data_IF_037010312156
#
_entry.id   IF_037010312156
#
_cell.length_a   1.000
_cell.length_b   1.000
_cell.length_c   1.000
_cell.angle_alpha   90.00
_cell.angle_beta   90.00
_cell.angle_gamma   90.00
#
_symmetry.space_group_name_H-M   'P 1'
#
loop_
_entity.id
_entity.type
_entity.pdbx_description
1 polymer ?
#
# COMPACT_ATOMS: atom_id res chain seq x y z
N UNK A 1 22.61 -7.12 30.78
CA UNK A 1 22.74 -6.74 29.82
C UNK A 1 21.54 -6.49 29.05
N UNK A 2 21.18 -5.54 28.29
CA UNK A 2 19.96 -5.51 27.20
C UNK A 2 20.37 -6.27 25.81
N UNK A 3 19.33 -7.03 25.35
CA UNK A 3 19.82 -7.69 24.11
C UNK A 3 19.88 -6.48 23.13
N UNK A 4 20.99 -6.67 22.75
CA UNK A 4 21.42 -5.96 21.35
C UNK A 4 20.66 -6.43 20.14
N UNK A 5 19.70 -6.20 19.34
CA UNK A 5 19.65 -6.76 18.22
C UNK A 5 20.85 -5.87 17.29
N UNK A 6 21.57 -6.51 16.51
CA UNK A 6 22.58 -5.78 15.36
C UNK A 6 22.19 -5.28 14.28
N UNK A 7 21.05 -6.13 14.15
CA UNK A 7 20.61 -6.07 12.45
C UNK A 7 18.67 -6.41 12.40
N UNK A 8 18.15 -6.03 11.94
CA UNK A 8 16.69 -6.40 11.63
C UNK A 8 16.54 -7.03 10.56
N UNK A 9 17.62 -7.47 9.91
CA UNK A 9 17.35 -7.72 8.31
C UNK A 9 16.94 -9.20 8.22
N UNK A 10 16.45 -10.46 9.53
CA UNK A 10 15.78 -11.13 9.70
C UNK A 10 14.36 -11.06 9.41
N UNK A 11 13.75 -9.86 9.76
CA UNK A 11 12.37 -9.85 9.90
C UNK A 11 12.34 -9.83 8.49
N UNK A 12 12.93 -8.87 7.39
CA UNK A 12 12.89 -8.84 6.09
C UNK A 12 12.66 -10.07 5.36
N UNK A 13 13.58 -11.08 5.96
CA UNK A 13 13.99 -12.56 5.26
C UNK A 13 12.40 -13.14 5.72
N UNK A 14 12.18 -12.93 6.72
CA UNK A 14 10.97 -13.94 7.19
C UNK A 14 9.68 -13.11 6.51
N UNK A 15 9.66 -11.75 6.30
CA UNK A 15 8.41 -11.30 5.94
C UNK A 15 8.10 -11.68 4.24
N UNK A 16 9.63 -12.00 3.79
CA UNK A 16 9.75 -12.96 2.66
C UNK A 16 9.24 -14.76 2.24
N UNK A 17 9.12 -15.06 3.13
CA UNK A 17 9.33 -16.01 3.54
C UNK A 17 7.77 -16.84 2.87
N UNK A 18 7.45 -18.22 2.91
CA UNK A 18 6.46 -18.36 2.20
C UNK A 18 5.46 -18.58 3.80
N UNK A 19 6.22 -18.82 4.49
CA UNK A 19 5.13 -18.97 6.01
C UNK A 19 4.42 -17.06 6.27
N UNK A 20 4.76 -16.50 5.74
CA UNK A 20 4.10 -14.90 5.72
C UNK A 20 3.28 -14.92 4.81
N UNK A 21 2.87 -15.72 4.20
CA UNK A 21 1.78 -15.30 3.24
C UNK A 21 0.65 -15.82 4.09
N UNK A 22 0.82 -16.69 5.18
CA UNK A 22 -0.40 -17.20 6.00
C UNK A 22 -0.25 -16.68 7.08
N UNK A 23 0.55 -15.45 7.69
CA UNK A 23 0.30 -14.84 9.02
C UNK A 23 -0.56 -14.51 9.09
N UNK A 24 -1.55 -13.97 10.22
CA UNK A 24 -2.45 -13.14 10.18
C UNK A 24 -2.61 -12.24 11.15
N UNK A 25 -2.01 -12.52 12.48
CA UNK A 25 -1.22 -11.77 13.40
C UNK A 25 -0.02 -11.73 13.66
N UNK A 26 0.09 -10.31 13.60
CA UNK A 26 1.67 -10.02 13.40
C UNK A 26 2.03 -9.39 14.76
N UNK A 27 3.00 -9.80 15.54
CA UNK A 27 3.48 -8.59 16.74
C UNK A 27 4.92 -8.24 16.56
N UNK A 28 5.36 -7.03 16.64
CA UNK A 28 6.75 -6.99 16.77
C UNK A 28 6.75 -5.63 17.41
N UNK A 29 7.49 -6.04 18.56
CA UNK A 29 7.75 -4.77 20.00
C UNK A 29 9.19 -4.97 19.97
N UNK A 30 9.64 -3.82 19.23
CA UNK A 30 11.17 -3.49 19.60
C UNK A 30 11.47 -2.51 20.10
N UNK A 31 11.68 -2.00 21.08
CA UNK A 31 11.88 -0.85 22.04
C UNK A 31 13.10 0.46 21.28
N UNK A 32 12.58 1.60 21.15
CA UNK A 32 13.85 2.41 19.93
C UNK A 32 14.30 1.67 18.99
N UNK A 33 13.69 1.34 18.17
CA UNK A 33 13.97 0.57 16.99
C UNK A 33 12.38 0.68 15.76
N UNK A 34 12.89 1.47 14.58
CA UNK A 34 11.97 1.84 13.76
C UNK A 34 11.83 0.64 12.88
N UNK A 35 10.62 -0.65 13.06
CA UNK A 35 10.66 -1.81 12.30
C UNK A 35 9.26 -1.71 11.25
N UNK A 36 8.75 -0.74 10.85
CA UNK A 36 7.21 -0.59 10.27
C UNK A 36 8.49 -0.67 9.11
N UNK A 37 9.53 -0.05 8.31
CA UNK A 37 10.04 0.50 7.46
C UNK A 37 10.65 -0.83 6.74
N UNK A 38 10.85 -2.42 7.78
CA UNK A 38 11.30 -3.35 7.01
C UNK A 38 10.21 -4.33 7.08
N UNK A 39 9.22 -4.16 7.27
CA UNK A 39 7.85 -4.95 7.15
C UNK A 39 6.88 -4.49 6.05
N UNK A 40 7.33 -3.20 5.66
CA UNK A 40 6.15 -2.83 4.78
C UNK A 40 6.44 -3.05 3.33
N UNK A 41 8.02 -3.90 3.27
CA UNK A 41 8.24 -4.44 2.11
C UNK A 41 7.19 -4.90 0.78
N UNK A 42 7.23 -4.62 -0.38
CA UNK A 42 6.35 -5.23 -1.32
C UNK A 42 6.30 -6.90 -0.97
N UNK A 43 5.06 -7.49 -0.95
CA UNK A 43 4.16 -8.83 -0.78
C UNK A 43 5.10 -9.01 0.88
N UNK A 44 5.38 -8.25 1.52
CA UNK A 44 5.96 -8.62 2.86
C UNK A 44 4.43 -8.97 3.94
N UNK A 45 4.26 -10.15 4.61
CA UNK A 45 3.14 -10.84 5.06
C UNK A 45 1.55 -10.48 4.26
N UNK A 46 1.49 -10.68 3.57
CA UNK A 46 -0.02 -10.49 2.66
C UNK A 46 -1.68 -10.57 3.29
N UNK A 47 -1.15 -11.26 4.45
CA UNK A 47 -2.21 -11.61 5.42
C UNK A 47 -2.84 -11.00 6.33
N UNK A 48 -1.66 -10.21 6.97
CA UNK A 48 -2.26 -9.15 7.91
C UNK A 48 -3.33 -8.58 7.86
N UNK A 49 -3.64 -9.19 9.20
CA UNK A 49 -5.47 -8.43 9.57
C UNK A 49 -5.10 -7.75 11.12
N UNK A 50 -4.05 -8.32 11.58
CA UNK A 50 -4.36 -7.62 13.45
C UNK A 50 -2.35 -6.91 13.19
N UNK A 51 -2.23 -6.18 13.08
CA UNK A 51 -0.61 -5.71 13.18
C UNK A 51 -0.64 -5.05 14.24
N UNK A 52 0.60 -5.59 15.59
CA UNK A 52 1.29 -4.71 16.61
C UNK A 52 2.07 -4.39 16.48
N UNK A 53 2.81 -2.68 16.48
CA UNK A 53 3.89 -2.09 16.67
C UNK A 53 4.30 -1.94 17.93
N UNK A 54 3.71 -1.92 19.04
CA UNK A 54 3.77 -0.99 20.37
C UNK A 54 5.17 -1.50 20.82
N UNK A 55 5.43 0.42 21.34
CA UNK A 55 6.71 0.31 21.52
C UNK A 55 8.13 0.86 20.60
N UNK A 56 7.55 0.01 19.62
CA UNK A 56 8.53 0.17 18.43
C UNK A 56 8.36 2.47 17.97
N UNK A 57 9.05 2.67 17.87
CA UNK A 57 8.41 4.37 17.16
C UNK A 57 8.35 4.07 15.76
N UNK A 58 7.44 5.11 16.02
CA UNK A 58 6.50 4.95 14.44
C UNK A 58 5.97 6.52 14.35
N UNK A 59 6.72 6.66 13.03
CA UNK A 59 6.12 8.24 12.42
C UNK A 59 5.01 8.36 11.70
N UNK A 60 3.95 9.13 12.82
CA UNK A 60 2.40 8.68 12.40
C UNK A 60 2.03 8.86 10.88
N UNK A 61 2.36 9.82 9.95
CA UNK A 61 1.92 10.06 8.95
C UNK A 61 2.82 9.02 8.03
N UNK A 62 4.11 9.27 8.04
CA UNK A 62 4.39 8.35 7.03
C UNK A 62 3.94 6.86 7.14
N UNK A 63 4.58 6.49 8.24
CA UNK A 63 4.41 4.79 8.50
C UNK A 63 2.73 4.69 8.35
N UNK A 64 1.73 5.45 8.28
CA UNK A 64 0.40 4.87 8.43
C UNK A 64 0.16 5.00 7.12
N UNK A 65 0.63 5.44 6.04
CA UNK A 65 0.50 5.78 4.41
C UNK A 65 1.20 4.06 4.06
N UNK A 66 2.47 3.88 4.46
CA UNK A 66 3.32 2.92 4.15
C UNK A 66 3.16 1.54 4.78
N UNK A 67 1.77 1.32 5.80
CA UNK A 67 1.38 0.50 6.54
C UNK A 67 0.54 0.15 5.79
N UNK A 68 -0.45 0.80 5.64
CA UNK A 68 -2.01 0.70 5.05
C UNK A 68 -1.69 0.17 3.41
N UNK A 69 -0.55 0.53 2.73
CA UNK A 69 -0.56 0.29 1.33
C UNK A 69 0.88 -0.90 1.20
N UNK A 70 0.88 -1.69 2.18
CA UNK A 70 2.01 -2.50 2.81
C UNK A 70 1.31 -4.02 2.83
N UNK A 71 0.19 -3.72 3.76
CA UNK A 71 -0.83 -4.60 4.13
C UNK A 71 -2.44 -4.35 3.85
N UNK A 72 -2.77 -5.04 2.63
CA UNK A 72 -3.79 -4.69 1.91
C UNK A 72 -5.12 -5.42 2.91
N UNK A 73 -4.69 -6.14 3.66
CA UNK A 73 -5.58 -7.08 4.57
C UNK A 73 -6.20 -6.03 6.08
N UNK A 74 -4.95 -5.71 6.48
CA UNK A 74 -5.08 -4.29 7.71
C UNK A 74 -6.32 -3.96 8.54
N UNK A 75 -6.88 -5.34 9.17
CA UNK A 75 -7.78 -4.15 10.06
C UNK A 75 -7.71 -3.65 11.19
N UNK A 76 -6.46 -3.73 12.12
CA UNK A 76 -6.37 -3.51 13.56
C UNK A 76 -4.74 -3.23 13.36
N UNK A 77 -5.11 -1.84 13.99
CA UNK A 77 -3.32 -0.80 14.17
C UNK A 77 -3.27 -0.97 15.60
N UNK A 78 -2.38 -1.73 16.03
CA UNK A 78 -1.84 -1.52 17.87
C UNK A 78 -0.73 -0.53 17.82
N UNK A 79 -0.65 0.43 18.37
CA UNK A 79 1.14 1.37 17.94
C UNK A 79 1.42 1.76 19.60
N UNK A 80 1.11 1.16 20.97
CA UNK A 80 1.09 1.49 22.34
C UNK A 80 2.76 2.31 22.42
N UNK A 81 3.11 3.22 23.24
CA UNK A 81 3.84 3.67 23.49
C UNK A 81 4.75 4.41 22.28
N UNK A 82 4.54 3.77 21.05
CA UNK A 82 5.05 4.10 19.72
C UNK A 82 5.17 5.92 19.16
N UNK A 83 4.77 6.75 20.12
CA UNK A 83 4.82 8.17 19.82
C UNK A 83 3.87 8.55 18.55
N UNK A 84 2.91 6.91 18.15
CA UNK A 84 1.88 7.64 17.21
C UNK A 84 1.05 8.09 17.76
N UNK A 85 0.40 9.53 17.36
CA UNK A 85 -0.75 10.44 17.47
C UNK A 85 0.01 11.54 18.18
N UNK A 86 1.13 11.68 17.89
CA UNK A 86 2.00 13.20 18.46
C UNK A 86 1.88 13.40 19.90
N UNK A 87 3.15 14.51 20.37
CA UNK A 87 3.53 14.83 21.44
C UNK A 87 2.32 15.55 22.38
N UNK A 88 1.13 15.36 21.89
CA UNK A 88 0.18 16.24 22.07
C UNK A 88 -0.46 17.86 21.91
N UNK A 89 0.82 18.21 21.51
CA UNK A 89 0.89 19.73 21.72
C UNK A 89 -0.20 20.69 20.38
N UNK A 90 -0.41 19.77 19.27
CA UNK A 90 -1.31 20.28 18.26
C UNK A 90 -2.57 19.27 17.82
N UNK A 91 -3.93 19.57 18.10
CA UNK A 91 -4.99 18.86 17.88
C UNK A 91 -4.86 19.09 16.28
N UNK A 92 -4.52 20.21 15.64
CA UNK A 92 -4.08 19.47 13.89
C UNK A 92 -3.34 17.87 13.67
N UNK A 93 -3.09 17.30 14.41
CA UNK A 93 -2.66 15.95 14.25
C UNK A 93 -2.84 15.29 13.60
N UNK A 94 -4.12 14.68 14.85
CA UNK A 94 -5.44 13.51 14.46
C UNK A 94 -5.91 13.75 13.77
N UNK A 95 -6.30 15.10 13.31
CA UNK A 95 -7.07 15.56 12.02
C UNK A 95 -6.71 15.04 10.34
N UNK A 96 -5.03 15.48 10.83
CA UNK A 96 -4.17 15.75 9.58
C UNK A 96 -3.68 14.26 9.50
N UNK A 97 -3.49 13.06 10.43
CA UNK A 97 -3.57 11.48 10.53
C UNK A 97 -4.74 10.81 10.02
N UNK A 98 -5.46 11.00 10.35
CA UNK A 98 -6.74 10.45 9.87
C UNK A 98 -6.91 10.76 8.55
N UNK A 99 -6.72 11.88 8.11
CA UNK A 99 -6.91 12.20 6.57
C UNK A 99 -6.11 11.74 5.79
N UNK A 100 -4.40 11.44 5.99
CA UNK A 100 -3.76 10.63 5.55
C UNK A 100 -3.73 8.88 5.21
N UNK A 101 -4.44 8.71 6.41
CA UNK A 101 -4.45 7.35 6.41
C UNK A 101 -5.77 7.05 5.58
N UNK A 102 -7.24 7.50 5.16
CA UNK A 102 -8.13 7.60 4.36
C UNK A 102 -7.67 7.53 2.92
N UNK A 103 -6.88 8.63 2.55
CA UNK A 103 -5.93 8.92 1.53
C UNK A 103 -4.52 7.77 0.73
N UNK A 104 -4.30 6.82 2.15
CA UNK A 104 -3.24 6.02 1.55
C UNK A 104 -2.98 5.34 0.63
N UNK A 105 -4.00 5.24 -0.21
CA UNK A 105 -4.74 4.35 -1.71
C UNK A 105 -3.82 5.23 -2.72
N UNK A 106 -4.39 6.50 -2.55
CA UNK A 106 -3.84 7.40 -3.20
C UNK A 106 -2.66 7.89 -3.94
N UNK A 107 -1.79 7.77 -3.35
CA UNK A 107 -0.35 8.06 -3.30
C UNK A 107 0.07 6.44 -3.76
N UNK A 108 -0.35 5.24 -3.78
CA UNK A 108 0.01 3.67 -3.98
C UNK A 108 -0.50 3.47 -5.38
N UNK A 109 -1.54 4.37 -5.68
CA UNK A 109 -2.36 4.36 -7.16
C UNK A 109 -1.40 5.23 -8.26
N UNK A 110 -0.85 6.77 -7.58
CA UNK A 110 -0.21 7.53 -8.76
C UNK A 110 1.39 6.73 -8.54
N UNK A 111 1.85 5.95 -7.55
CA UNK A 111 3.20 5.41 -7.90
C UNK A 111 3.27 4.82 -8.89
N UNK A 112 2.33 3.64 -8.91
CA UNK A 112 1.81 2.58 -10.09
C UNK A 112 2.19 3.03 -10.73
N UNK A 113 0.56 4.26 -11.40
CA UNK A 113 0.50 4.73 -12.47
C UNK A 113 1.99 5.48 -13.37
N UNK A 114 2.74 6.14 -12.51
CA UNK A 114 3.89 6.25 -13.03
C UNK A 114 5.14 5.11 -13.36
N UNK A 115 5.45 4.26 -12.68
CA UNK A 115 5.54 2.67 -13.27
C UNK A 115 5.50 3.17 -14.14
N UNK A 116 3.68 2.16 -14.65
CA UNK A 116 2.97 1.64 -15.77
C UNK A 116 3.62 3.14 -17.56
N UNK A 117 3.83 4.29 -16.56
CA UNK A 117 4.01 5.07 -17.64
C UNK A 117 5.38 4.77 -18.32
N UNK A 118 6.37 4.55 -16.90
CA UNK A 118 7.64 4.15 -17.59
C UNK A 118 7.82 3.17 -18.38
N UNK A 119 7.19 1.81 -18.00
CA UNK A 119 7.56 1.04 -18.34
C UNK A 119 6.81 0.79 -19.84
N UNK A 120 6.49 1.62 -20.21
CA UNK A 120 5.45 2.17 -21.54
C UNK A 120 6.66 2.83 -22.24
N UNK A 121 7.10 4.08 -21.47
CA UNK A 121 8.13 4.16 -22.76
C UNK A 121 9.30 3.75 -23.19
N UNK A 122 9.93 2.87 -22.10
CA UNK A 122 10.78 2.22 -22.44
C UNK A 122 10.53 0.77 -23.67
N UNK A 123 9.26 0.47 -23.31
CA UNK A 123 8.89 -0.38 -24.62
C UNK A 123 8.59 0.05 -25.81
N UNK A 124 8.36 1.39 -26.37
CA UNK A 124 8.61 2.55 -27.00
C UNK A 124 9.67 2.58 -27.17
N UNK A 125 10.44 2.92 -26.65
CA UNK A 125 11.69 3.39 -26.72
C UNK A 125 12.65 2.28 -27.94
N UNK A 126 12.27 0.85 -27.39
CA UNK A 126 12.71 -0.66 -27.65
C UNK A 126 12.13 -0.96 -29.06
N UNK A 127 10.84 -0.59 -29.15
CA UNK A 127 10.40 -0.28 -30.24
C UNK A 127 10.85 0.13 -31.42
N UNK A 128 11.42 1.29 -31.18
CA UNK A 128 11.86 2.30 -31.87
C UNK A 128 12.92 2.25 -32.79
N UNK A 129 13.79 1.68 -31.19
CA UNK A 129 15.39 1.36 -31.63
C UNK A 129 15.19 -0.08 -32.99
N UNK A 130 14.80 -0.96 -32.85
CA UNK A 130 14.56 -2.15 -33.54
C UNK A 130 13.64 -1.65 -34.84
N UNK A 131 12.99 -0.60 -35.18
CA UNK A 131 12.58 -0.38 -36.15
C UNK A 131 14.13 0.68 -37.12
N UNK A 132 14.08 1.01 -36.41
CA UNK A 132 16.14 2.03 -36.87
C UNK A 132 17.32 0.87 -37.33
N UNK A 133 17.50 -0.10 -36.26
CA UNK A 133 18.36 -1.08 -36.88
C UNK A 133 18.16 -2.21 -38.26
N UNK A 134 16.59 -2.11 -38.01
CA UNK A 134 16.20 -2.40 -39.55
C UNK A 134 16.03 -1.53 -40.84
N UNK A 135 16.29 -0.50 -40.78
CA UNK A 135 15.80 0.88 -41.66
C UNK A 135 17.14 1.07 -41.95
N UNK A 136 18.63 1.01 -41.20
CA UNK A 136 19.97 0.79 -41.16
C UNK A 136 20.32 -0.34 -42.02
N UNK A 137 19.74 -1.46 -42.06
CA UNK A 137 20.62 -2.84 -42.42
C UNK A 137 20.32 -3.22 -43.41
N UNK A 138 18.96 -2.59 -43.79
CA UNK A 138 18.44 -3.17 -45.38
C UNK A 138 19.79 -2.11 -46.70
N UNK A 139 20.37 -0.82 -46.11
CA UNK A 139 20.72 -0.50 -47.42
C UNK A 139 22.60 -0.80 -47.56
N UNK A 140 22.85 -2.27 -46.50
CA UNK A 140 24.70 -2.71 -46.56
C UNK A 140 24.77 -4.19 -46.84
N UNK A 141 23.63 -4.31 -47.69
CA UNK A 141 23.95 -5.38 -48.56
C UNK A 141 24.21 -5.27 -50.16
N UNK A 142 24.21 -3.89 -50.70
CA UNK A 142 24.48 -4.28 -51.82
C UNK A 142 26.24 -3.86 -52.22
N UNK A 143 26.58 -4.93 -52.09
CA UNK A 143 28.01 -5.21 -52.61
C UNK A 143 27.83 -6.48 -53.53
N UNK A 144 27.88 -6.44 -54.74
CA UNK A 144 27.45 -6.63 -55.90
C UNK A 144 29.30 -6.84 -55.98
N UNK A 145 29.39 -8.05 -56.48
CA UNK A 145 30.71 -8.23 -57.41
C UNK A 145 30.94 -8.75 -58.54
N UNK A 146 31.00 -7.66 -59.84
CA UNK A 146 31.19 -7.87 -61.01
C UNK A 146 29.96 -8.79 -61.68
N UNK A 147 29.13 -7.85 -62.98
CA UNK A 147 30.72 -8.16 -64.24
C UNK A 147 29.62 -7.19 -65.30
N UNK A 148 29.81 -5.85 -66.22
CA UNK A 148 30.07 -5.84 -67.55
C UNK A 148 28.65 -6.20 -67.90
N UNK A 149 28.12 -5.47 -68.80
CA UNK A 149 28.51 -5.15 -70.32
C UNK A 149 26.37 -3.70 -70.43
N UNK A 150 26.79 -3.26 -71.74
CA UNK A 150 26.27 -2.30 -72.43
C UNK A 150 24.80 -1.99 -72.75
N UNK A 151 23.65 -0.60 -72.81
CA UNK A 151 22.81 -0.62 -73.62
C UNK A 151 21.51 -0.48 -73.98
N UNK A 152 20.57 0.17 -73.19
CA UNK A 152 19.49 0.34 -74.22
C UNK A 152 18.51 0.47 -73.53
N UNK A 153 17.51 1.39 -74.31
CA UNK A 153 16.68 2.16 -73.26
C UNK A 153 15.03 2.36 -73.04
N UNK A 154 14.79 3.53 -71.88
CA UNK A 154 13.98 4.23 -71.84
C UNK A 154 12.19 3.34 -71.92
N UNK A 155 11.71 3.04 -70.33
CA UNK A 155 10.38 3.09 -70.17
C UNK A 155 10.26 3.73 -68.92
N UNK A 156 9.59 4.91 -68.95
CA UNK A 156 8.88 5.82 -68.04
C UNK A 156 7.89 4.77 -66.94
N UNK A 157 8.39 4.11 -66.10
CA UNK A 157 7.11 3.37 -65.12
C UNK A 157 6.89 4.55 -63.92
N UNK A 158 5.68 5.22 -64.00
CA UNK A 158 5.20 6.26 -62.85
C UNK A 158 4.84 4.72 -61.55
N UNK A 159 5.92 4.97 -60.77
CA UNK A 159 5.65 4.70 -58.99
C UNK A 159 5.40 5.16 -58.47
N UNK A 160 4.29 4.13 -57.83
CA UNK A 160 3.11 4.73 -57.09
C UNK A 160 3.70 5.13 -55.58
N UNK A 161 3.81 6.52 -55.05
CA UNK A 161 3.98 6.77 -54.04
C UNK A 161 3.15 6.35 -53.09
N UNK A 162 2.82 5.37 -52.53
CA UNK A 162 2.31 5.37 -51.29
C UNK A 162 2.82 5.38 -50.26
N UNK A 163 2.40 6.94 -49.97
CA UNK A 163 2.56 7.90 -48.62
C UNK A 163 3.26 6.70 -47.21
N UNK A 164 4.09 6.09 -47.00
CA UNK A 164 3.95 5.96 -45.58
C UNK A 164 3.07 6.63 -44.43
N UNK A 165 2.02 6.17 -44.37
CA UNK A 165 1.00 6.56 -43.27
C UNK A 165 1.54 5.69 -42.04
N UNK A 166 2.53 6.88 -41.05
CA UNK A 166 3.19 6.15 -40.27
C UNK A 166 1.78 6.25 -38.86
N UNK A 167 1.31 5.23 -39.30
CA UNK A 167 0.52 4.57 -37.90
C UNK A 167 1.14 4.50 -36.51
N UNK A 168 1.35 5.89 -35.83
CA UNK A 168 1.44 5.86 -34.61
C UNK A 168 0.73 5.43 -33.52
N UNK A 169 1.33 4.50 -33.69
CA UNK A 169 0.52 3.22 -32.34
C UNK A 169 0.10 4.02 -30.99
N UNK A 170 -0.87 4.46 -30.60
CA UNK A 170 -1.49 5.19 -30.02
C UNK A 170 -1.85 4.27 -28.50
N UNK A 171 -0.80 4.56 -27.51
CA UNK A 171 -0.70 3.91 -26.62
C UNK A 171 -1.69 3.76 -25.89
N UNK A 172 -2.42 3.05 -25.27
CA UNK A 172 -3.40 3.01 -23.91
C UNK A 172 -2.80 3.67 -23.10
N UNK A 173 -3.69 4.46 -22.19
CA UNK A 173 -3.54 5.60 -21.15
C UNK A 173 -3.74 4.97 -20.12
N UNK A 174 -2.52 4.28 -18.69
CA UNK A 174 -3.41 3.87 -17.90
C UNK A 174 -3.94 4.79 -16.45
N UNK A 175 -5.30 4.41 -15.81
CA UNK A 175 -5.49 4.88 -14.68
C UNK A 175 -5.51 3.76 -13.78
N UNK A 176 -5.38 4.38 -12.40
CA UNK A 176 -4.96 3.20 -11.43
C UNK A 176 -6.55 3.88 -10.42
N UNK A 177 -7.17 3.21 -10.05
CA UNK A 177 -8.02 3.32 -9.14
C UNK A 177 -7.64 3.03 -7.47
N UNK A 178 -7.21 4.26 -6.68
CA UNK A 178 -7.23 3.88 -5.56
C UNK A 178 -7.71 3.22 -4.16
N UNK A 179 -7.63 2.39 -4.07
CA UNK A 179 -8.13 1.19 -2.95
C UNK A 179 -8.99 1.68 -1.86
N UNK A 180 -10.18 1.65 -1.20
CA UNK A 180 -10.45 2.32 -0.11
C UNK A 180 -9.93 1.63 1.03
N UNK A 181 -9.50 2.07 2.16
CA UNK A 181 -8.70 1.68 3.50
C UNK A 181 -10.11 0.75 4.06
N UNK A 182 -9.19 -0.30 4.22
CA UNK A 182 -9.63 -1.26 5.11
C UNK A 182 -9.85 -1.20 6.92
N UNK A 183 -9.22 -0.30 7.24
CA UNK A 183 -8.96 -0.22 8.39
C UNK A 183 -10.07 -0.03 9.31
N UNK A 184 -10.32 -0.65 10.11
CA UNK A 184 -11.47 -0.59 11.40
C UNK A 184 -11.16 0.11 12.60
N UNK A 185 -9.89 -0.36 13.38
CA UNK A 185 -9.54 0.56 14.44
C UNK A 185 -7.80 0.68 14.75
N UNK A 186 -7.75 1.60 15.31
CA UNK A 186 -6.17 2.11 15.61
C UNK A 186 -6.33 2.31 17.31
N UNK A 187 -5.10 1.33 17.73
CA UNK A 187 -5.27 0.98 19.25
C UNK A 187 -3.79 2.16 19.72
N UNK A 188 -3.57 2.78 20.74
CA UNK A 188 -2.75 4.05 20.91
C UNK A 188 -2.91 4.06 22.37
N UNK A 189 -2.15 3.25 23.48
CA UNK A 189 -2.06 3.85 24.58
C UNK A 189 -1.67 5.06 25.00
N UNK A 190 -1.91 6.23 25.34
CA UNK A 190 -1.12 7.23 25.39
C UNK A 190 -0.38 7.35 26.49
N UNK A 191 0.73 7.53 26.58
CA UNK A 191 2.10 7.90 27.15
C UNK A 191 1.31 9.41 27.91
N UNK A 192 0.65 9.26 28.86
CA UNK A 192 0.75 10.45 29.31
C UNK A 192 2.16 11.38 30.29
N UNK A 193 2.93 12.23 29.56
CA UNK A 193 3.88 12.47 30.20
C UNK A 193 3.86 13.51 31.16
N UNK A 194 4.66 13.08 32.02
CA UNK A 194 4.21 13.63 33.72
C UNK A 194 4.23 15.06 33.96
N UNK A 195 4.69 15.84 32.84
CA UNK A 195 4.76 17.51 32.94
C UNK A 195 4.18 18.04 31.90
N UNK A 196 3.32 17.72 31.65
CA UNK A 196 2.28 18.61 31.00
C UNK A 196 1.31 19.68 31.70
N UNK A 197 1.57 20.78 31.93
CA UNK A 197 0.89 21.72 33.06
C UNK A 197 -0.75 21.71 31.95
N UNK A 198 -1.05 20.76 30.97
CA UNK A 198 -2.48 21.19 30.43
C UNK A 198 -3.56 20.88 30.98
N UNK A 199 -3.30 19.94 31.90
CA UNK A 199 -4.05 18.68 32.36
C UNK A 199 -4.39 17.15 31.74
N UNK A 200 -5.38 16.51 31.77
CA UNK A 200 -5.42 14.89 31.01
C UNK A 200 -6.00 15.72 29.53
N UNK A 201 -5.39 14.81 28.27
CA UNK A 201 -5.74 15.33 27.25
C UNK A 201 -7.22 15.05 27.00
N UNK A 202 -8.27 15.94 26.37
CA UNK A 202 -9.09 15.27 25.92
C UNK A 202 -9.51 14.20 24.80
N UNK A 203 -9.65 13.08 25.35
CA UNK A 203 -9.25 11.70 24.50
C UNK A 203 -10.83 11.82 23.11
N UNK A 204 -11.85 12.88 24.11
CA UNK A 204 -13.11 12.41 22.64
C UNK A 204 -12.68 13.67 21.88
N UNK A 205 -11.65 14.76 21.67
CA UNK A 205 -11.85 15.50 20.93
C UNK A 205 -10.47 15.09 19.80
N UNK A 206 -9.66 14.25 20.35
CA UNK A 206 -8.80 13.87 19.54
C UNK A 206 -9.37 12.78 18.52
N UNK A 207 -10.76 11.81 18.97
CA UNK A 207 -11.05 11.11 18.44
C UNK A 207 -12.16 11.54 17.11
N UNK A 208 -12.53 12.32 17.99
CA UNK A 208 -13.59 13.75 17.02
C UNK A 208 -12.74 14.26 15.68
N UNK A 209 -11.51 14.88 16.03
CA UNK A 209 -10.59 15.44 15.22
C UNK A 209 -9.82 14.27 13.88
N UNK A 210 -9.71 13.09 14.49
CA UNK A 210 -9.40 12.06 13.63
C UNK A 210 -10.49 11.57 12.76
N UNK A 211 -12.01 11.63 13.45
CA UNK A 211 -13.12 11.30 12.67
C UNK A 211 -13.26 12.17 11.60
N UNK A 212 -13.06 13.49 11.48
CA UNK A 212 -12.90 14.69 10.79
C UNK A 212 -12.25 14.81 9.67
N UNK A 213 -10.89 14.16 9.90
CA UNK A 213 -9.85 14.03 9.67
C UNK A 213 -9.83 12.82 8.28
N UNK A 214 -10.66 11.77 8.56
CA UNK A 214 -10.77 10.71 8.15
C UNK A 214 -11.78 10.81 6.86
N UNK A 215 -13.01 11.49 7.35
CA UNK A 215 -14.57 11.52 6.98
C UNK A 215 -13.68 12.74 5.49
N UNK A 216 -12.84 13.64 5.63
CA UNK A 216 -12.48 14.40 4.77
C UNK A 216 -11.57 13.82 3.87
N UNK A 217 -10.90 12.77 3.96
CA UNK A 217 -9.96 12.02 3.06
C UNK A 217 -10.53 10.88 2.89
N UNK A 218 -11.84 10.36 2.76
CA UNK A 218 -12.44 9.64 2.31
C UNK A 218 -13.24 10.23 0.95
N UNK A 219 -14.06 11.49 1.35
CA UNK A 219 -14.59 12.45 0.46
C UNK A 219 -13.82 13.07 -0.77
N UNK A 220 -12.64 13.08 -0.20
CA UNK A 220 -11.27 13.15 -1.37
C UNK A 220 -10.83 12.01 -2.05
N UNK A 221 -10.54 11.06 -1.61
CA UNK A 221 -10.67 9.46 -2.30
C UNK A 221 -11.22 9.61 -3.29
N UNK A 222 -12.96 9.61 -2.94
CA UNK A 222 -14.20 9.49 -3.50
C UNK A 222 -14.13 10.25 -4.79
N UNK A 223 -13.40 11.30 -5.00
CA UNK A 223 -13.31 12.87 -6.23
C UNK A 223 -12.28 11.86 -6.92
N UNK A 224 -11.02 11.19 -6.25
CA UNK A 224 -10.01 10.67 -7.41
C UNK A 224 -10.77 9.95 -7.90
N UNK A 225 -11.24 8.43 -7.54
CA UNK A 225 -11.97 7.73 -7.82
C UNK A 225 -12.99 7.95 -8.71
N UNK A 226 -13.92 9.08 -8.93
CA UNK A 226 -14.97 9.17 -9.63
C UNK A 226 -13.93 10.11 -11.05
N UNK A 227 -12.94 11.11 -11.01
CA UNK A 227 -11.87 11.48 -11.83
C UNK A 227 -11.43 10.38 -12.68
N UNK A 228 -11.05 9.11 -12.08
CA UNK A 228 -10.35 8.08 -13.08
C UNK A 228 -11.22 7.22 -13.15
N UNK A 229 -12.48 7.05 -13.06
CA UNK A 229 -13.05 6.13 -13.85
C UNK A 229 -14.03 7.08 -15.08
N UNK A 230 -14.53 8.69 -15.05
CA UNK A 230 -14.81 9.92 -16.28
C UNK A 230 -13.56 9.40 -17.34
N UNK A 231 -12.19 9.30 -17.02
CA UNK A 231 -11.62 8.49 -18.44
C UNK A 231 -11.42 7.77 -18.70
N UNK A 232 -12.26 6.34 -18.24
CA UNK A 232 -12.02 5.53 -18.77
C UNK A 232 -13.13 5.07 -19.68
N UNK A 233 -14.01 6.06 -19.42
CA UNK A 233 -15.35 6.35 -20.45
C UNK A 233 -14.59 6.59 -21.75
N UNK A 234 -13.32 7.08 -22.01
CA UNK A 234 -12.76 6.89 -23.52
C UNK A 234 -12.04 5.75 -23.96
N UNK A 235 -12.47 5.23 -25.37
CA UNK A 235 -11.31 4.30 -25.66
C UNK A 235 -10.00 4.39 -25.56
N UNK A 236 -9.35 5.25 -25.24
CA UNK A 236 -7.99 4.95 -25.27
C UNK A 236 -7.52 5.03 -23.59
N UNK A 237 -8.25 5.06 -22.78
CA UNK A 237 -7.46 4.81 -20.89
C UNK A 237 -8.08 3.78 -20.57
N UNK A 238 -7.44 2.98 -20.26
CA UNK A 238 -7.57 1.81 -19.16
C UNK A 238 -7.65 1.64 -17.69
N UNK A 239 -8.85 1.59 -17.51
CA UNK A 239 -8.74 1.76 -15.62
C UNK A 239 -8.61 0.55 -15.18
N UNK A 240 -7.56 0.47 -14.23
CA UNK A 240 -6.61 -0.56 -13.37
C UNK A 240 -7.35 -0.80 -12.10
N UNK A 241 -7.29 -1.89 -11.06
CA UNK A 241 -7.52 -1.57 -9.68
C UNK A 241 -6.54 -2.59 -9.14
N UNK A 242 -6.07 -2.62 -8.01
CA UNK A 242 -5.52 -3.57 -7.22
C UNK A 242 -5.91 -4.67 -7.04
N UNK A 243 -5.57 -5.75 -7.05
CA UNK A 243 -5.85 -6.91 -6.64
C UNK A 243 -5.97 -7.11 -5.38
N UNK A 244 -7.06 -7.24 -4.56
CA UNK A 244 -7.02 -7.21 -2.71
C UNK A 244 -7.64 -8.93 -3.26
N UNK A 245 -8.06 -9.57 -3.37
CA UNK A 245 -8.41 -11.19 -3.49
C UNK A 245 -7.33 -12.09 -4.31
N UNK A 246 -6.61 -12.07 -3.86
CA UNK A 246 -5.46 -13.09 -3.87
C UNK A 246 -5.92 -14.35 -5.55
N UNK A 247 -6.66 -14.35 -5.42
CA UNK A 247 -7.62 -15.82 -6.20
C UNK A 247 -7.60 -15.21 -7.72
N UNK A 248 -7.45 -14.15 -8.17
CA UNK A 248 -7.98 -13.89 -9.57
C UNK A 248 -6.60 -14.08 -10.26
N UNK A 249 -6.48 -14.63 -11.31
CA UNK A 249 -5.45 -14.77 -12.65
C UNK A 249 -4.98 -13.10 -13.15
N UNK A 250 -4.03 -13.39 -12.66
CA UNK A 250 -2.99 -11.94 -13.18
C UNK A 250 -3.12 -11.89 -14.26
N UNK A 251 -3.02 -10.46 -14.55
CA UNK A 251 -2.54 -9.57 -15.94
C UNK A 251 -1.03 -10.17 -16.04
N UNK A 252 -0.53 -11.03 -16.19
CA UNK A 252 0.70 -11.08 -17.12
C UNK A 252 1.52 -10.31 -18.02
N UNK A 253 0.16 -9.42 -18.77
CA UNK A 253 0.60 -8.72 -19.82
C UNK A 253 1.29 -7.14 -18.63
N UNK A 254 2.35 -6.48 -19.29
CA UNK A 254 2.94 -5.19 -18.37
C UNK A 254 3.57 -4.77 -17.15
N UNK A 255 4.19 -5.79 -16.01
CA UNK A 255 4.39 -5.36 -15.06
C UNK A 255 3.38 -5.20 -14.45
N UNK A 256 2.40 -5.33 -14.76
CA UNK A 256 0.95 -4.74 -13.91
C UNK A 256 0.38 -5.63 -13.08
N UNK A 257 1.16 -7.26 -12.55
CA UNK A 257 0.69 -8.63 -11.86
C UNK A 257 -0.38 -8.88 -10.92
N UNK A 258 -0.14 -7.52 -9.86
CA UNK A 258 -1.36 -6.96 -8.89
C UNK A 258 -2.22 -6.11 -9.64
N UNK A 259 -2.52 -5.39 -10.46
CA UNK A 259 -3.86 -5.07 -11.12
C UNK A 259 -4.50 -5.41 -12.22
N UNK A 260 -5.97 -5.65 -12.10
CA UNK A 260 -7.13 -5.87 -12.58
C UNK A 260 -7.40 -4.83 -13.08
N UNK A 261 -8.30 -5.45 -14.78
CA UNK A 261 -9.14 -4.40 -15.55
C UNK A 261 -10.36 -4.40 -15.06
N UNK A 262 -10.79 -3.06 -14.51
CA UNK A 262 -12.36 -2.63 -13.92
C UNK A 262 -13.49 -3.06 -14.90
N UNK A 263 -13.15 -3.33 -16.36
CA UNK A 263 -14.32 -3.29 -17.05
C UNK A 263 -14.57 -4.81 -17.43
N UNK A 264 -13.13 -5.75 -17.23
CA UNK A 264 -13.69 -6.89 -17.53
C UNK A 264 -14.20 -7.68 -16.57
N UNK A 265 -14.83 -7.28 -15.02
CA UNK A 265 -14.56 -7.46 -14.19
C UNK A 265 -16.15 -7.26 -13.61
N UNK A 266 -16.72 -6.21 -14.60
CA UNK A 266 -17.97 -5.81 -13.80
C UNK A 266 -18.00 -4.83 -12.53
N UNK A 267 -18.77 -3.34 -12.84
CA UNK A 267 -19.28 -2.31 -12.20
C UNK A 267 -19.31 -3.40 -10.82
N UNK A 268 -20.01 -3.84 -10.55
CA UNK A 268 -20.45 -4.75 -9.34
C UNK A 268 -19.28 -4.66 -8.30
N UNK A 269 -18.18 -4.45 -8.10
CA UNK A 269 -17.29 -4.59 -6.89
C UNK A 269 -17.06 -3.29 -6.54
N UNK A 270 -17.29 -1.81 -7.51
CA UNK A 270 -17.37 -0.78 -6.96
C UNK A 270 -18.55 -0.49 -6.05
N UNK A 271 -19.33 -0.86 -5.87
CA UNK A 271 -20.53 -0.77 -5.27
C UNK A 271 -19.92 -2.23 -3.49
N UNK A 272 -18.86 -2.01 -3.20
CA UNK A 272 -18.22 -2.73 -1.65
C UNK A 272 -18.68 -1.41 -0.83
N UNK A 273 -20.23 -1.73 -0.30
CA UNK A 273 -21.16 -1.51 0.94
C UNK A 273 -20.00 -1.49 2.14
N UNK A 274 -18.99 -1.25 2.12
CA UNK A 274 -18.30 -0.84 3.30
C UNK A 274 -18.59 0.46 3.69
N UNK A 275 -19.47 0.62 4.79
CA UNK A 275 -19.80 1.42 5.57
C UNK A 275 -18.12 2.30 5.60
N UNK A 276 -17.79 3.35 4.78
CA UNK A 276 -16.50 4.09 5.13
C UNK A 276 -16.48 5.17 6.17
N UNK A 277 -17.35 4.25 7.57
CA UNK A 277 -16.87 4.79 8.58
C UNK A 277 -15.68 5.02 9.02
N UNK A 278 -15.56 5.99 9.86
CA UNK A 278 -13.98 6.08 10.56
C UNK A 278 -13.67 5.11 11.65
N UNK A 279 -12.60 4.59 11.47
CA UNK A 279 -11.81 3.38 12.15
C UNK A 279 -12.12 3.97 13.82
N UNK A 280 -12.24 2.97 14.85
CA UNK A 280 -12.67 3.25 16.15
C UNK A 280 -10.89 3.12 16.56
N UNK A 281 -11.21 4.53 17.47
CA UNK A 281 -10.02 5.25 18.06
C UNK A 281 -9.84 4.76 19.52
N UNK A 282 -8.98 3.90 20.07
CA UNK A 282 -8.95 3.36 21.24
C UNK A 282 -7.88 3.75 21.79
N UNK A 283 -8.01 4.75 22.56
CA UNK A 283 -6.71 5.05 23.76
C UNK A 283 -6.84 3.89 25.19
N UNK A 284 -7.71 2.82 25.16
CA UNK A 284 -7.92 1.99 26.20
C UNK A 284 -6.18 1.55 26.71
N UNK A 285 -5.85 1.46 28.19
CA UNK A 285 -4.90 0.42 28.56
C UNK A 285 -5.34 -0.39 29.95
N UNK A 286 -5.52 -1.51 29.73
CA UNK A 286 -5.45 -1.87 30.71
C UNK A 286 -4.48 -2.78 31.12
N UNK A 287 -3.90 -2.56 32.46
CA UNK A 287 -2.77 -3.06 33.22
C UNK A 287 -3.41 -4.41 33.41
N UNK A 288 -2.24 -5.21 33.52
CA UNK A 288 -2.18 -6.23 33.89
C UNK A 288 -1.99 -5.89 35.55
N UNK A 289 -2.69 -6.46 36.30
CA UNK A 289 -3.13 -6.78 37.87
C UNK A 289 -1.64 -6.76 38.67
N UNK A 290 -0.69 -7.61 37.96
CA UNK A 290 0.57 -8.08 38.45
C UNK A 290 1.53 -7.13 38.50
N UNK A 291 1.58 -5.54 37.18
CA UNK A 291 2.56 -4.42 37.27
C UNK A 291 1.75 -3.36 38.22
N UNK A 292 1.62 -3.77 39.55
CA UNK A 292 0.77 -2.78 40.15
C UNK A 292 2.34 -1.40 40.97
N UNK A 293 3.59 -2.20 40.01
CA UNK A 293 4.86 -1.61 40.66
C UNK A 293 5.28 -0.60 39.93
N UNK A 294 5.15 -0.24 38.79
CA UNK A 294 5.26 1.08 37.75
C UNK A 294 4.41 2.22 38.11
N UNK A 295 5.26 3.48 38.62
CA UNK A 295 4.78 4.52 38.51
C UNK A 295 3.79 5.58 38.06
N UNK A 296 3.87 5.40 37.03
CA UNK A 296 2.96 5.85 35.99
C UNK A 296 1.51 6.39 36.28
N UNK A 297 1.27 6.69 36.54
CA UNK A 297 -0.43 6.82 36.45
C UNK A 297 -1.27 7.20 35.28
N UNK A 298 -0.99 6.12 34.63
CA UNK A 298 -1.66 6.10 33.52
C UNK A 298 -3.32 5.62 34.02
N UNK A 299 -4.15 6.33 33.17
CA UNK A 299 -5.79 6.33 33.06
C UNK A 299 -6.19 5.52 32.73
N UNK A 300 -6.90 4.82 33.13
CA UNK A 300 -7.55 3.05 32.92
C UNK A 300 -8.93 3.54 32.42
N UNK A 301 -8.73 3.88 30.86
CA UNK A 301 -9.54 3.70 30.36
C UNK A 301 -9.78 2.32 29.32
N UNK A 302 -11.61 1.96 29.51
CA UNK A 302 -11.42 1.02 28.75
C UNK A 302 -12.10 0.69 27.77
N UNK A 303 -11.53 -0.75 27.13
CA UNK A 303 -11.34 -0.55 26.06
C UNK A 303 -13.01 -0.84 25.61
N UNK A 304 -13.40 0.50 23.81
CA UNK A 304 -14.09 -0.36 23.38
C UNK A 304 -14.48 -1.26 22.25
N UNK A 305 -15.56 -1.87 22.15
CA UNK A 305 -16.05 -2.67 21.54
C UNK A 305 -15.49 -3.56 20.38
N UNK A 306 -14.46 -4.58 20.05
CA UNK A 306 -13.81 -4.73 18.86
C UNK A 306 -12.72 -3.81 18.09
N UNK A 307 -12.31 -2.73 19.32
CA UNK A 307 -11.24 -2.28 19.45
C UNK A 307 -9.54 -3.04 18.77
N UNK A 308 -8.73 -2.77 18.39
CA UNK A 308 -7.32 -3.79 17.59
C UNK A 308 -6.67 -4.11 19.59
N UNK A 309 -7.04 -3.56 20.54
CA UNK A 309 -6.41 -4.07 21.81
C UNK A 309 -7.30 -5.46 22.19
N UNK A 310 -8.88 -5.12 22.12
CA UNK A 310 -9.72 -6.16 22.37
C UNK A 310 -9.51 -7.39 21.64
N UNK A 311 -9.35 -6.90 19.88
CA UNK A 311 -9.58 -8.58 19.40
C UNK A 311 -7.90 -8.75 19.57
N UNK A 312 -6.75 -8.37 19.35
CA UNK A 312 -5.66 -8.77 19.70
C UNK A 312 -5.22 -9.46 21.13
N UNK A 313 -6.20 -8.71 22.10
CA UNK A 313 -6.04 -9.61 23.28
C UNK A 313 -6.58 -10.70 23.06
N UNK A 314 -7.90 -11.51 22.55
CA UNK A 314 -8.57 -12.14 22.31
C UNK A 314 -8.02 -13.57 21.68
N UNK A 315 -7.16 -12.94 19.88
CA UNK A 315 -6.06 -13.74 19.14
C UNK A 315 -4.95 -14.03 20.04
N UNK A 316 -4.24 -13.42 20.56
CA UNK A 316 -3.28 -13.77 21.46
C UNK A 316 -3.34 -14.57 22.29
N UNK A 317 -4.31 -14.39 23.60
CA UNK A 317 -4.38 -15.01 24.55
C UNK A 317 -5.20 -16.47 24.22
N UNK A 318 -5.73 -16.61 23.43
CA UNK A 318 -6.42 -17.86 23.25
C UNK A 318 -4.62 -18.97 22.69
N UNK A 319 -3.98 -18.51 22.00
CA UNK A 319 -3.12 -19.12 21.46
C UNK A 319 -2.41 -19.59 22.91
N UNK A 320 -1.59 -18.77 24.05
CA UNK A 320 -0.98 -19.06 25.38
C UNK A 320 -1.47 -20.06 25.62
N UNK A 321 -2.91 -20.78 26.05
CA UNK A 321 -3.06 -22.13 26.48
C UNK A 321 -2.30 -22.88 25.53
N UNK A 322 -1.37 -23.13 25.74
CA UNK A 322 0.03 -24.15 25.67
C UNK A 322 -0.73 -25.50 26.48
N UNK A 323 -1.50 -26.09 25.59
CA UNK A 323 -1.95 -27.69 26.43
C UNK A 323 -0.90 -27.76 27.52
N UNK A 324 -1.60 -28.11 28.59
CA UNK A 324 -0.40 -28.17 29.73
C UNK A 324 0.80 -29.77 29.49
N UNK A 325 1.95 -29.43 29.27
CA UNK A 325 2.05 -31.04 29.02
C UNK A 325 2.00 -31.92 29.86
N UNK A 326 1.05 -33.41 29.11
CA UNK A 326 0.53 -34.02 29.97
C UNK A 326 1.64 -34.76 30.93
N UNK A 327 1.68 -35.05 32.50
CA UNK A 327 2.24 -35.27 33.13
C UNK A 327 2.56 -36.69 32.46
N UNK A 328 3.06 -36.95 31.50
CA UNK A 328 3.94 -37.98 31.27
C UNK A 328 5.36 -38.05 30.27
N UNK A 329 6.36 -38.08 30.45
CA UNK A 329 7.57 -38.85 30.42
C UNK A 329 8.63 -39.11 31.32
#
# INVERSE_FOLDING_TARGET
>A
QPIVFFSLDPITTLAKSPIALHVKHLRFRVPLRTIWNKICEPNAFPSVEILDLSTSPVHPEQAAIALLNGFPRLRHLIVDGSGFGGSGSEQSEWRTLGRAMAMAGVRKAREKERELKNLDATKIHRLLETARRRDTSAESSNEVPGESSLEDPSMKAQTPQTDPTSSTLKLAKFRILPAYPRLLSISSALTLNEGHEGGPPDLALYAKDFHSGWLDGIARLREHRERAMAFGRSASVRVLRFDTDSSHRHCEAYGAEELVDVEDHGVSDLSIDRSHAPPLLCFGCERDPSQQGLSHALVTVPHELGCGHAVGRERWMSELHIVPAGPDL
#
